data_IF_692767246515
#
_entry.id   IF_692767246515
#
_cell.length_a   1.000
_cell.length_b   1.000
_cell.length_c   1.000
_cell.angle_alpha   90.00
_cell.angle_beta   90.00
_cell.angle_gamma   90.00
#
_symmetry.space_group_name_H-M   'P 1'
#
loop_
_entity.id
_entity.type
_entity.pdbx_description
1 polymer ?
#
# COMPACT_ATOMS: atom_id res chain seq x y z
N UNK A 1 18.98 -16.47 -8.05
CA UNK A 1 18.56 -17.45 -7.60
C UNK A 1 18.42 -17.52 -5.87
N UNK A 2 16.95 -17.74 -5.35
CA UNK A 2 15.76 -17.44 -5.74
C UNK A 2 15.27 -16.59 -4.57
N UNK A 3 14.74 -15.33 -4.90
CA UNK A 3 13.24 -15.13 -4.25
C UNK A 3 12.04 -15.83 -4.31
N UNK A 4 12.15 -16.61 -3.77
CA UNK A 4 10.99 -17.69 -3.11
C UNK A 4 9.85 -16.86 -2.88
N UNK A 5 9.42 -15.45 -3.52
CA UNK A 5 8.06 -15.38 -4.11
C UNK A 5 7.21 -16.24 -4.16
N UNK A 6 6.59 -17.01 -3.14
CA UNK A 6 5.05 -18.04 -3.70
C UNK A 6 4.12 -17.07 -4.11
N UNK A 7 4.54 -16.46 -5.82
CA UNK A 7 2.95 -16.66 -6.44
C UNK A 7 2.66 -17.76 -6.94
N UNK A 8 1.49 -18.10 -5.57
CA UNK A 8 0.72 -19.28 -5.69
C UNK A 8 -0.52 -17.98 -5.10
N UNK A 9 -1.32 -17.24 -6.35
CA UNK A 9 -2.33 -17.01 -6.37
C UNK A 9 -3.46 -16.93 -7.56
N UNK A 10 -3.39 -18.43 -7.66
CA UNK A 10 -4.54 -18.98 -9.13
C UNK A 10 -5.44 -18.90 -7.86
N UNK A 11 -6.73 -18.16 -7.85
CA UNK A 11 -8.19 -18.29 -7.49
C UNK A 11 -8.47 -18.05 -6.18
N UNK A 12 -7.50 -17.03 -5.19
CA UNK A 12 -8.23 -16.46 -3.72
C UNK A 12 -8.22 -14.99 -4.15
N UNK A 13 -8.92 -14.18 -4.25
CA UNK A 13 -9.03 -13.13 -3.35
C UNK A 13 -8.34 -12.63 -2.52
N UNK A 14 -7.44 -13.89 -1.31
CA UNK A 14 -6.81 -13.28 -0.32
C UNK A 14 -5.81 -14.17 -0.44
N UNK A 15 -4.47 -12.87 -0.56
CA UNK A 15 -3.27 -13.40 -0.55
C UNK A 15 -2.67 -13.89 0.97
N UNK A 16 -1.99 -14.54 1.77
CA UNK A 16 -1.06 -14.18 3.04
C UNK A 16 0.60 -13.89 2.26
N UNK A 17 1.39 -13.11 2.90
CA UNK A 17 2.32 -12.66 2.86
C UNK A 17 2.97 -12.66 3.71
N UNK A 18 4.41 -13.16 3.47
CA UNK A 18 5.24 -13.11 4.60
C UNK A 18 6.69 -12.85 4.25
N UNK A 19 7.54 -11.82 5.09
CA UNK A 19 8.78 -11.28 4.87
C UNK A 19 9.66 -12.79 5.56
N UNK A 20 10.23 -13.10 4.86
CA UNK A 20 11.61 -14.30 5.36
C UNK A 20 12.06 -13.73 6.47
N UNK A 21 12.31 -15.00 7.76
CA UNK A 21 12.73 -14.75 9.15
C UNK A 21 14.13 -14.83 9.39
N UNK A 22 14.92 -15.52 8.36
CA UNK A 22 16.23 -15.25 8.28
C UNK A 22 17.27 -14.01 7.44
N UNK A 23 16.53 -12.73 7.16
CA UNK A 23 16.85 -11.86 6.09
C UNK A 23 17.64 -10.80 7.38
N UNK A 24 18.29 -10.00 6.79
CA UNK A 24 18.55 -8.64 7.53
C UNK A 24 17.41 -7.70 6.72
N UNK A 25 17.57 -6.91 7.60
CA UNK A 25 16.04 -5.78 7.07
C UNK A 25 16.65 -5.11 5.90
N UNK A 26 15.68 -5.07 5.53
CA UNK A 26 15.64 -4.39 3.90
C UNK A 26 14.25 -4.68 3.40
N UNK A 27 13.83 -3.09 2.52
CA UNK A 27 13.11 -3.17 1.80
C UNK A 27 12.87 -4.27 0.85
N UNK A 28 11.29 -5.28 1.10
CA UNK A 28 10.85 -5.86 0.33
C UNK A 28 9.37 -5.83 -0.11
N UNK A 29 9.23 -5.13 -1.67
CA UNK A 29 8.02 -5.02 -2.27
C UNK A 29 7.37 -6.16 -3.13
N UNK A 30 6.03 -6.32 -2.81
CA UNK A 30 5.65 -6.94 -3.20
C UNK A 30 4.04 -6.31 -4.28
N UNK A 31 3.31 -6.86 -5.61
CA UNK A 31 2.71 -6.27 -6.42
C UNK A 31 1.19 -7.19 -6.83
N UNK A 32 0.36 -6.87 -6.29
CA UNK A 32 -0.58 -7.19 -7.43
C UNK A 32 -0.35 -8.09 -8.54
N UNK A 33 -0.72 -9.34 -9.47
CA UNK A 33 -0.49 -9.92 -10.34
C UNK A 33 -1.47 -8.79 -11.60
N UNK A 34 -2.21 -8.37 -11.25
CA UNK A 34 -3.03 -7.75 -11.93
C UNK A 34 -3.14 -6.08 -11.62
N UNK A 35 -3.04 -5.11 -12.83
CA UNK A 35 -2.98 -3.54 -12.47
C UNK A 35 -4.36 -3.36 -12.06
N UNK A 36 -4.65 -1.67 -12.08
CA UNK A 36 -5.83 -1.58 -12.07
C UNK A 36 -6.68 -1.14 -13.09
N UNK A 37 -7.55 -1.85 -13.42
CA UNK A 37 -8.40 -1.73 -14.59
C UNK A 37 -8.36 -0.36 -15.03
N UNK A 38 -8.19 -0.30 -16.01
CA UNK A 38 -8.40 1.47 -17.18
C UNK A 38 -10.24 1.25 -17.24
N UNK A 39 -10.73 1.65 -15.91
CA UNK A 39 -12.51 1.49 -16.42
C UNK A 39 -13.15 2.94 -14.90
N UNK A 40 -12.85 4.25 -15.81
CA UNK A 40 -12.95 5.31 -15.50
C UNK A 40 -13.90 4.87 -14.27
N UNK A 41 -14.91 4.32 -14.31
CA UNK A 41 -16.36 4.45 -13.34
C UNK A 41 -16.20 3.53 -11.71
N UNK A 42 -15.38 3.49 -12.12
CA UNK A 42 -15.10 2.14 -10.82
C UNK A 42 -14.25 2.33 -9.62
N UNK A 43 -14.41 2.05 -8.39
CA UNK A 43 -13.53 2.46 -7.38
C UNK A 43 -12.63 1.21 -7.66
N UNK A 44 -11.44 1.60 -7.76
CA UNK A 44 -10.36 0.11 -7.23
C UNK A 44 -10.06 0.58 -5.48
N UNK A 45 -10.30 -1.02 -5.02
CA UNK A 45 -9.99 -0.52 -3.45
C UNK A 45 -9.32 -2.30 -3.00
N UNK A 46 -8.63 -2.26 -2.63
CA UNK A 46 -8.26 -3.27 -1.55
C UNK A 46 -7.70 -2.99 0.07
N UNK A 47 -7.86 -4.23 1.03
CA UNK A 47 -7.57 -4.09 1.84
C UNK A 47 -6.55 -5.13 2.32
N UNK A 48 -5.46 -4.65 3.62
CA UNK A 48 -4.89 -5.59 3.86
C UNK A 48 -4.61 -5.77 5.67
N UNK A 49 -4.69 -7.09 5.86
CA UNK A 49 -4.90 -7.39 7.39
C UNK A 49 -2.85 -7.47 7.60
N UNK A 50 -3.08 -7.37 9.17
CA UNK A 50 -1.74 -7.34 9.60
C UNK A 50 -1.56 -8.34 10.61
N UNK A 51 -0.86 -9.11 10.28
CA UNK A 51 -0.91 -10.23 11.12
C UNK A 51 0.09 -10.99 12.08
N UNK A 52 1.36 -10.22 11.95
CA UNK A 52 1.78 -10.47 12.86
C UNK A 52 3.32 -9.46 12.82
N UNK A 53 4.22 -8.89 13.62
CA UNK A 53 5.41 -8.15 13.68
C UNK A 53 4.86 -6.95 13.12
N UNK A 54 3.99 -6.56 13.53
CA UNK A 54 3.19 -4.91 11.89
C UNK A 54 3.32 -3.63 12.46
N UNK A 55 4.70 -3.80 13.87
CA UNK A 55 4.59 -1.97 14.55
C UNK A 55 4.81 -0.79 13.84
N UNK A 56 6.03 -1.22 12.70
CA UNK A 56 6.75 -0.87 12.31
C UNK A 56 7.23 -1.32 10.41
N UNK A 57 7.55 0.09 9.66
CA UNK A 57 8.14 -0.44 8.45
C UNK A 57 7.08 -1.54 7.25
N UNK A 58 5.91 -1.11 7.82
CA UNK A 58 5.11 -1.13 6.52
C UNK A 58 4.45 -0.42 5.69
N UNK A 59 4.49 -0.32 4.29
CA UNK A 59 3.92 0.35 3.41
C UNK A 59 2.82 -0.48 2.95
N UNK A 60 1.57 0.81 2.86
CA UNK A 60 0.51 -0.27 1.81
C UNK A 60 -0.03 1.25 1.00
N UNK A 61 0.22 0.54 -0.46
CA UNK A 61 -0.14 1.49 -1.46
C UNK A 61 -0.10 1.53 -3.07
N UNK A 62 0.20 2.45 -3.41
CA UNK A 62 0.14 1.80 -5.24
C UNK A 62 1.06 2.48 -5.64
N UNK A 63 1.60 1.56 -6.76
CA UNK A 63 3.13 1.60 -7.72
C UNK A 63 2.82 1.48 -8.86
N UNK A 64 4.03 1.97 -9.71
CA UNK A 64 3.90 2.21 -11.00
C UNK A 64 4.97 0.62 -10.87
N UNK A 65 4.40 -0.52 -11.66
CA UNK A 65 5.35 -1.85 -12.40
C UNK A 65 6.68 -1.67 -12.24
N UNK A 66 7.06 -0.51 -12.52
CA UNK A 66 8.52 -0.19 -12.96
C UNK A 66 9.22 0.26 -11.41
N UNK A 67 8.65 0.28 -10.40
CA UNK A 67 9.66 0.56 -8.93
C UNK A 67 10.43 -0.80 -8.92
N UNK A 68 11.51 -0.69 -8.62
CA UNK A 68 11.85 -2.24 -8.62
C UNK A 68 11.73 -2.63 -6.83
N UNK A 69 11.65 -3.88 -6.63
CA UNK A 69 11.13 -4.61 -6.14
C UNK A 69 11.84 -4.76 -4.44
N UNK A 70 13.50 -4.18 -4.47
CA UNK A 70 14.20 -3.82 -3.64
C UNK A 70 13.83 -2.46 -2.97
N UNK A 71 12.93 -1.77 -3.47
CA UNK A 71 12.23 0.29 -3.08
C UNK A 71 10.89 -0.29 -2.08
N UNK A 72 10.88 0.63 -1.80
CA UNK A 72 9.71 0.65 -0.84
C UNK A 72 8.24 1.97 -1.85
N UNK A 73 7.67 1.28 -1.44
CA UNK A 73 5.90 2.32 -2.14
C UNK A 73 5.70 2.93 -1.25
N UNK A 74 5.32 4.51 -1.97
CA UNK A 74 5.31 5.76 -1.27
C UNK A 74 7.00 6.61 -0.91
N UNK A 75 7.93 5.73 -0.90
CA UNK A 75 9.13 6.62 -0.71
C UNK A 75 10.04 6.90 -2.23
N UNK A 76 9.32 5.16 -2.97
CA UNK A 76 9.69 5.79 -4.73
C UNK A 76 8.97 6.60 -5.62
N UNK A 77 9.77 7.22 -6.17
CA UNK A 77 8.85 8.65 -7.19
C UNK A 77 8.05 7.61 -8.00
N UNK A 78 6.89 8.63 -7.99
CA UNK A 78 5.63 8.46 -8.87
C UNK A 78 4.55 7.13 -7.53
N UNK A 79 4.96 6.66 -6.95
CA UNK A 79 4.25 5.58 -5.68
C UNK A 79 3.96 6.27 -4.51
N UNK A 80 2.37 6.13 -3.95
CA UNK A 80 1.76 6.75 -2.87
C UNK A 80 1.53 5.42 -1.77
N UNK A 81 1.35 6.08 -0.57
CA UNK A 81 1.32 4.64 0.53
C UNK A 81 1.12 5.51 1.73
N UNK A 82 0.09 4.54 2.94
CA UNK A 82 0.12 4.42 3.72
C UNK A 82 1.30 3.94 4.31
N UNK A 83 2.13 4.73 5.55
CA UNK A 83 3.26 3.96 6.42
C UNK A 83 2.49 3.39 7.70
N UNK A 84 3.10 2.45 8.28
CA UNK A 84 2.04 1.96 9.35
C UNK A 84 2.90 3.37 10.85
N UNK A 85 3.71 3.89 10.17
CA UNK A 85 4.40 5.14 11.21
C UNK A 85 3.16 6.53 11.36
N UNK A 86 1.94 5.86 10.32
CA UNK A 86 0.62 7.37 10.71
C UNK A 86 1.32 8.58 9.44
N UNK A 87 2.19 8.21 8.47
CA UNK A 87 2.25 8.84 7.17
C UNK A 87 1.35 8.54 6.04
N UNK A 88 1.04 9.20 5.31
CA UNK A 88 1.16 9.49 4.15
C UNK A 88 1.67 9.90 3.31
N UNK A 89 2.56 9.09 2.09
CA UNK A 89 3.45 9.34 0.80
C UNK A 89 3.40 9.45 -0.01
N UNK A 90 3.77 10.24 -0.70
CA UNK A 90 3.87 10.85 -2.34
C UNK A 90 2.83 11.58 -2.38
N UNK A 91 1.88 12.00 -1.74
CA UNK A 91 1.16 13.38 -1.61
C UNK A 91 1.74 14.58 -1.89
N UNK A 92 2.07 15.44 -3.30
CA UNK A 92 2.57 16.97 -2.93
C UNK A 92 1.18 18.20 -2.90
N UNK A 93 0.83 18.26 -1.64
CA UNK A 93 -0.08 19.21 -1.51
C UNK A 93 0.38 20.47 -0.74
N UNK A 94 -0.15 21.18 -0.64
CA UNK A 94 0.20 23.03 0.19
C UNK A 94 0.14 22.65 1.74
N UNK A 95 1.41 22.53 2.38
CA UNK A 95 2.04 22.52 3.74
C UNK A 95 2.06 20.84 4.07
N UNK A 96 2.52 20.14 3.03
CA UNK A 96 3.28 18.62 3.41
C UNK A 96 4.03 18.72 3.28
N UNK A 97 5.02 17.96 4.37
CA UNK A 97 6.49 17.96 5.10
C UNK A 97 7.01 17.06 3.86
N UNK A 98 8.49 17.50 4.00
CA UNK A 98 9.36 16.59 2.78
C UNK A 98 10.55 15.88 3.40
N UNK A 99 11.13 14.82 3.48
CA UNK A 99 12.22 14.29 3.94
C UNK A 99 12.92 14.72 3.19
N UNK A 100 14.45 14.53 3.50
CA UNK A 100 15.71 14.39 3.17
C UNK A 100 15.91 14.53 1.71
N UNK A 101 15.20 13.61 1.09
CA UNK A 101 15.41 13.09 -0.76
C UNK A 101 14.19 14.28 -0.86
N UNK A 102 13.89 15.10 -0.32
CA UNK A 102 12.36 15.62 -0.77
C UNK A 102 11.25 15.00 -1.38
N UNK A 103 11.03 14.15 -0.83
CA UNK A 103 10.03 13.02 -1.14
C UNK A 103 8.63 13.73 -0.03
N UNK A 104 7.92 14.05 -0.74
CA UNK A 104 6.62 14.95 0.20
C UNK A 104 5.81 13.42 0.99
N UNK A 105 5.83 13.71 2.43
CA UNK A 105 4.76 13.44 3.43
C UNK A 105 3.66 14.06 4.16
N UNK A 106 2.94 13.67 4.73
CA UNK A 106 1.84 14.28 5.60
C UNK A 106 1.62 13.32 7.04
N UNK A 107 2.26 13.82 7.93
CA UNK A 107 1.94 13.39 9.05
C UNK A 107 0.52 13.51 10.19
N UNK A 108 0.65 13.24 10.84
CA UNK A 108 -0.26 12.97 12.01
C UNK A 108 -1.66 12.02 11.37
N UNK A 109 -1.60 11.56 10.48
CA UNK A 109 -2.18 9.92 10.83
C UNK A 109 -2.35 8.78 11.61
N UNK A 110 -3.09 8.50 12.10
CA UNK A 110 -3.35 6.92 12.80
C UNK A 110 -2.20 6.17 12.50
N UNK A 111 -1.30 5.97 13.34
CA UNK A 111 -0.38 4.80 13.39
C UNK A 111 -1.19 3.34 13.19
N UNK A 112 -0.92 2.12 12.55
CA UNK A 112 -1.29 1.06 12.50
C UNK A 112 -0.02 -0.24 12.84
N UNK A 113 -0.82 -1.27 13.06
CA UNK A 113 0.26 -2.43 13.40
C UNK A 113 -0.56 -4.00 13.57
N UNK A 114 -0.11 -4.95 14.31
CA UNK A 114 -1.03 -6.15 14.44
C UNK A 114 -2.07 -5.92 15.08
N UNK A 115 -3.04 -6.99 13.87
CA UNK A 115 -4.63 -6.74 14.13
C UNK A 115 -5.06 -5.59 13.32
N UNK A 116 -4.81 -4.57 13.30
CA UNK A 116 -5.26 -3.92 12.24
C UNK A 116 -5.43 -4.24 10.52
N UNK A 117 -6.93 -3.95 10.01
CA UNK A 117 -7.01 -3.85 8.37
C UNK A 117 -6.79 -2.28 7.77
N UNK A 118 -5.68 -2.04 6.86
CA UNK A 118 -5.74 -1.47 6.37
C UNK A 118 -6.58 -1.33 4.60
N UNK A 119 -6.53 -0.17 4.87
CA UNK A 119 -7.42 -0.26 3.14
C UNK A 119 -6.68 1.26 2.29
N UNK A 120 -6.16 0.95 0.64
CA UNK A 120 -6.21 1.37 0.20
C UNK A 120 -6.95 1.53 -1.29
N UNK A 121 -6.80 2.84 -1.57
CA UNK A 121 -7.90 2.54 -3.05
C UNK A 121 -7.86 3.81 -4.01
N UNK A 122 -8.42 3.94 -5.20
CA UNK A 122 -8.33 5.04 -5.52
C UNK A 122 -9.68 5.52 -6.44
N UNK A 123 -10.42 6.14 -6.67
CA UNK A 123 -11.39 6.74 -7.44
C UNK A 123 -11.00 6.69 -8.88
N UNK A 124 -11.23 6.17 -9.99
CA UNK A 124 -11.00 6.45 -11.20
C UNK A 124 -11.08 7.64 -11.61
N UNK A 125 -12.30 7.91 -11.31
CA UNK A 125 -13.01 9.19 -12.40
C UNK A 125 -12.33 10.06 -11.79
N UNK A 126 -12.11 10.48 -10.69
CA UNK A 126 -11.21 11.56 -9.96
C UNK A 126 -10.07 11.43 -9.61
N UNK A 127 -9.25 10.20 -9.32
CA UNK A 127 -7.84 10.11 -9.35
C UNK A 127 -7.80 9.97 -7.88
N UNK A 128 -8.70 10.35 -6.92
CA UNK A 128 -8.51 10.98 -5.67
C UNK A 128 -8.42 9.58 -5.15
N UNK A 129 -6.97 9.49 -3.87
CA UNK A 129 -7.22 8.01 -3.12
C UNK A 129 -7.78 8.11 -1.91
N UNK A 130 -8.12 6.72 -1.59
CA UNK A 130 -9.08 6.53 -0.62
C UNK A 130 -7.91 5.28 0.35
N UNK A 131 -7.92 5.76 1.68
CA UNK A 131 -7.67 5.20 2.82
C UNK A 131 -7.98 5.03 3.95
N UNK A 132 -8.18 3.34 4.45
CA UNK A 132 -9.09 3.16 5.59
C UNK A 132 -7.99 2.66 6.85
N UNK A 133 -8.93 2.90 7.79
CA UNK A 133 -7.87 1.95 8.95
C UNK A 133 -9.57 1.50 9.76
N UNK A 134 -9.12 -0.20 9.67
CA UNK A 134 -10.41 -0.76 10.79
C UNK A 134 -12.06 -0.17 10.23
N UNK A 135 -11.86 -0.18 8.80
CA UNK A 135 -13.15 -0.20 8.01
C UNK A 135 -13.82 1.23 8.26
N UNK A 136 -13.02 2.07 8.89
CA UNK A 136 -12.87 3.91 8.69
C UNK A 136 -12.29 4.37 8.07
N UNK A 137 -13.10 5.26 6.70
CA UNK A 137 -11.80 6.18 6.22
C UNK A 137 -11.81 7.37 6.53
N UNK A 138 -9.96 7.42 6.51
CA UNK A 138 -9.09 8.23 6.54
C UNK A 138 -9.20 10.13 5.59
N UNK A 139 -9.15 11.20 6.08
CA UNK A 139 -8.85 12.42 5.44
C UNK A 139 -7.70 11.98 4.37
N UNK A 140 -8.52 12.09 3.72
CA UNK A 140 -7.28 11.98 1.98
C UNK A 140 -8.57 13.20 0.82
N UNK A 141 -8.99 14.47 1.26
CA UNK A 141 -9.51 15.10 0.61
C UNK A 141 -8.62 16.10 -0.20
N UNK A 142 -8.55 16.07 -1.55
CA UNK A 142 -7.61 16.58 -1.98
C UNK A 142 -5.73 15.53 -2.74
N UNK A 143 -5.64 14.32 -1.99
CA UNK A 143 -5.04 13.64 -2.46
C UNK A 143 -5.29 12.84 -3.60
N UNK A 144 -4.72 12.98 -4.81
CA UNK A 144 -5.22 12.50 -5.90
C UNK A 144 -3.37 12.36 -6.28
N UNK A 145 -3.84 10.95 -7.48
CA UNK A 145 -2.83 9.99 -7.73
C UNK A 145 -3.08 10.94 -9.51
N UNK A 146 -1.56 10.54 -10.20
CA UNK A 146 -1.80 10.52 -11.51
C UNK A 146 -2.08 9.96 -12.46
N UNK A 147 -3.65 10.61 -13.11
CA UNK A 147 -5.00 9.56 -14.04
C UNK A 147 -3.67 9.10 -15.57
N UNK A 148 -2.79 9.51 -15.88
CA UNK A 148 -1.60 8.42 -16.27
C UNK A 148 -1.04 7.43 -16.11
N UNK A 149 -0.61 7.15 -14.81
CA UNK A 149 0.01 6.05 -14.10
C UNK A 149 -0.77 4.82 -14.65
N UNK A 150 0.28 3.79 -14.96
CA UNK A 150 -0.29 2.37 -14.79
C UNK A 150 -0.20 1.98 -13.41
N UNK A 151 -0.80 2.34 -12.81
CA UNK A 151 -0.82 1.87 -11.06
C UNK A 151 -1.21 0.46 -10.68
N UNK A 152 -0.40 -0.06 -9.92
CA UNK A 152 -0.84 -1.56 -8.91
C UNK A 152 -0.41 -1.63 -7.59
N UNK A 153 -1.51 -2.29 -7.06
CA UNK A 153 -1.67 -2.28 -5.50
C UNK A 153 -0.02 -2.86 -5.15
N UNK A 154 -0.01 -2.44 -4.14
CA UNK A 154 1.71 -2.65 -3.57
C UNK A 154 1.80 -2.73 -2.03
N UNK A 155 2.75 -3.47 -1.58
CA UNK A 155 2.71 -3.47 -0.12
C UNK A 155 4.32 -3.93 -0.08
N UNK A 156 5.01 -2.70 0.97
CA UNK A 156 6.76 -2.73 1.18
C UNK A 156 6.72 -3.15 2.71
N UNK A 157 7.47 -4.47 2.91
CA UNK A 157 7.66 -4.67 4.24
C UNK A 157 9.03 -4.69 4.75
N UNK A 158 9.95 -3.83 5.81
CA UNK A 158 11.05 -3.80 5.77
C UNK A 158 11.52 -4.50 6.71
N UNK A 159 11.04 -5.25 8.12
CA UNK A 159 10.85 -5.77 9.01
C UNK A 159 10.47 -7.79 8.35
N UNK A 160 12.38 -8.11 8.89
CA UNK A 160 11.79 -9.88 8.67
C UNK A 160 10.68 -10.97 9.81
N UNK A 161 9.88 -11.63 9.47
CA UNK A 161 8.84 -12.15 10.03
C UNK A 161 7.33 -11.40 10.23
N UNK A 162 7.21 -10.58 9.46
CA UNK A 162 6.34 -9.68 9.06
C UNK A 162 5.37 -10.38 8.15
N UNK A 163 4.01 -10.05 8.41
CA UNK A 163 2.93 -11.44 7.97
C UNK A 163 1.61 -10.40 7.98
N UNK A 164 1.74 -10.52 6.71
CA UNK A 164 0.14 -9.94 5.94
C UNK A 164 -0.64 -10.65 5.39
N UNK A 165 -2.00 -9.97 4.94
CA UNK A 165 -2.83 -10.65 3.99
C UNK A 165 -3.50 -9.63 3.45
N UNK A 166 -3.51 -9.92 1.74
CA UNK A 166 -3.97 -8.63 1.23
C UNK A 166 -5.05 -9.21 0.82
N UNK A 167 -6.80 -8.32 0.48
CA UNK A 167 -8.05 -9.04 0.02
C UNK A 167 -7.78 -8.16 -0.73
N UNK A 168 -8.02 -8.53 -2.17
CA UNK A 168 -9.19 -7.82 -2.97
C UNK A 168 -10.27 -7.72 -3.14
N UNK A 169 -11.28 -8.48 -2.67
CA UNK A 169 -12.99 -8.46 -2.43
C UNK A 169 -13.35 -9.60 -2.41
N UNK A 170 -14.82 -9.61 -2.39
CA UNK A 170 -15.49 -8.71 -2.28
C UNK A 170 -16.24 -8.01 -1.16
N UNK A 171 -16.06 -8.66 0.10
CA UNK A 171 -15.72 -8.59 1.23
C UNK A 171 -14.89 -7.84 1.77
N UNK A 172 -15.11 -6.44 2.60
CA UNK A 172 -13.97 -5.66 2.98
C UNK A 172 -14.75 -5.13 4.28
N UNK A 173 -13.95 -4.66 5.00
CA UNK A 173 -14.40 -3.88 5.96
C UNK A 173 -14.44 -2.99 6.23
N UNK A 174 -14.59 -2.05 5.48
CA UNK A 174 -14.50 -1.06 4.96
C UNK A 174 -15.75 -1.24 4.04
N UNK A 175 -17.46 -0.42 4.29
CA UNK A 175 -18.23 -0.40 3.44
C UNK A 175 -18.31 0.85 2.63
N UNK A 176 -17.52 -0.14 1.14
CA UNK A 176 -17.11 1.46 -0.05
C UNK A 176 -18.45 1.99 -0.78
#
# INVERSE_FOLDING_TARGET
>A
MDAECFCCAVQSPQIALRSSENRSKRWSSVFAERAIPKNDFVIYYYEVTILENGRHGIYIGLATKQMPLDKCVGLYDGTFAYASWGYFWGHAIAGCSHNSNGRPFIEGKPKFGEGDVIGCGVNLATGQIIYTKNGQRLETAGLCVDFGADLSPCVTLFNPGTKIEANFGPNFKFHI
#
